data_IF_233151461806
#
_entry.id   IF_233151461806
#
_cell.length_a   1.000
_cell.length_b   1.000
_cell.length_c   1.000
_cell.angle_alpha   90.00
_cell.angle_beta   90.00
_cell.angle_gamma   90.00
#
_symmetry.space_group_name_H-M   'P 1'
#
loop_
_entity.id
_entity.type
_entity.pdbx_description
1 polymer ?
#
# COMPACT_ATOMS: atom_id res chain seq x y z
N UNK A 1 8.35 0.27 25.84
CA UNK A 1 7.74 0.07 24.06
C UNK A 1 7.12 -1.74 24.21
N UNK A 2 5.93 -1.76 23.52
CA UNK A 2 5.51 -2.80 23.20
C UNK A 2 6.66 -3.62 22.48
N UNK A 3 6.66 -5.29 23.40
CA UNK A 3 7.89 -6.26 22.46
C UNK A 3 7.03 -6.76 21.59
N UNK A 4 8.34 -6.34 20.08
CA UNK A 4 8.15 -6.65 18.87
C UNK A 4 7.53 -8.06 18.94
N UNK A 5 6.90 -8.85 18.21
CA UNK A 5 6.24 -9.73 18.07
C UNK A 5 6.72 -10.44 16.57
N UNK A 6 6.84 -9.31 16.01
CA UNK A 6 7.89 -9.69 14.43
C UNK A 6 9.52 -9.57 14.91
N UNK A 7 10.06 -10.14 14.14
CA UNK A 7 11.44 -9.76 14.48
C UNK A 7 12.00 -11.23 15.35
N UNK A 8 11.17 -11.65 16.19
CA UNK A 8 12.13 -12.00 17.57
C UNK A 8 12.63 -13.62 16.85
N UNK A 9 12.30 -13.77 15.93
CA UNK A 9 13.08 -15.36 15.70
C UNK A 9 12.82 -15.04 14.16
N UNK A 10 13.61 -16.28 13.75
CA UNK A 10 13.79 -16.66 12.09
C UNK A 10 12.44 -16.86 11.62
N UNK A 11 11.71 -17.42 12.02
CA UNK A 11 10.13 -18.05 11.55
C UNK A 11 9.10 -16.29 11.23
N UNK A 12 9.67 -15.35 12.42
CA UNK A 12 8.63 -14.59 12.41
C UNK A 12 9.54 -12.69 11.76
N UNK A 13 10.65 -13.48 11.23
CA UNK A 13 10.97 -12.05 10.18
C UNK A 13 10.07 -11.21 9.39
N UNK A 14 10.08 -10.09 9.08
CA UNK A 14 9.38 -8.86 8.53
C UNK A 14 9.53 -9.64 7.25
N UNK A 15 10.19 -9.94 6.28
CA UNK A 15 10.28 -10.20 4.87
C UNK A 15 9.33 -12.08 5.02
N UNK A 16 8.95 -12.82 6.01
CA UNK A 16 8.11 -13.27 6.05
C UNK A 16 6.61 -13.15 6.08
N UNK A 17 6.41 -11.71 6.06
CA UNK A 17 5.14 -10.95 5.94
C UNK A 17 4.75 -9.65 5.02
N UNK A 18 6.17 -9.32 4.81
CA UNK A 18 6.32 -8.17 3.38
C UNK A 18 7.49 -8.66 2.86
N UNK A 19 7.57 -8.15 1.51
CA UNK A 19 8.81 -8.46 0.65
C UNK A 19 8.48 -7.84 -0.50
N UNK A 20 9.50 -7.26 -1.09
CA UNK A 20 9.69 -6.10 -2.52
C UNK A 20 10.53 -7.07 -2.84
N UNK A 21 10.19 -7.42 -4.31
CA UNK A 21 11.24 -8.35 -5.21
C UNK A 21 11.09 -7.84 -6.79
N UNK A 22 12.70 -7.74 -7.07
CA UNK A 22 12.37 -7.19 -8.55
C UNK A 22 12.90 -8.17 -9.41
N UNK A 23 12.62 -7.96 -10.92
CA UNK A 23 12.46 -9.31 -11.98
C UNK A 23 12.41 -8.53 -13.11
N UNK A 24 12.92 -9.27 -13.94
CA UNK A 24 13.04 -8.72 -15.62
C UNK A 24 11.94 -9.58 -16.42
N UNK A 25 11.07 -8.82 -16.98
CA UNK A 25 10.03 -9.82 -17.94
C UNK A 25 10.88 -10.63 -19.29
N UNK A 26 10.06 -11.39 -19.48
CA UNK A 26 9.81 -11.87 -20.43
C UNK A 26 9.43 -12.28 -21.54
N UNK A 27 8.46 -11.42 -21.59
CA UNK A 27 7.31 -11.44 -22.73
C UNK A 27 6.39 -12.87 -22.51
N UNK A 28 6.71 -13.54 -21.75
CA UNK A 28 5.97 -15.24 -21.73
C UNK A 28 5.69 -15.56 -20.24
N UNK A 29 5.07 -16.57 -19.89
CA UNK A 29 4.69 -17.22 -18.44
C UNK A 29 6.22 -17.19 -17.70
N UNK A 30 6.14 -16.34 -16.54
CA UNK A 30 7.34 -16.35 -15.94
C UNK A 30 6.84 -16.21 -14.26
N UNK A 31 7.63 -17.58 -13.79
CA UNK A 31 7.54 -17.75 -12.24
C UNK A 31 8.54 -16.85 -11.47
N UNK A 32 7.69 -15.34 -10.57
CA UNK A 32 8.28 -14.51 -10.02
C UNK A 32 8.55 -15.55 -8.52
N UNK A 33 10.09 -15.45 -8.10
CA UNK A 33 10.16 -15.95 -6.81
C UNK A 33 11.14 -15.51 -5.89
N UNK A 34 11.63 -15.68 -4.51
CA UNK A 34 12.10 -15.04 -4.12
C UNK A 34 11.59 -14.18 -2.78
N UNK A 35 9.76 -14.01 -2.56
CA UNK A 35 9.10 -14.04 -1.97
C UNK A 35 9.02 -14.02 -0.61
N UNK A 36 9.08 -15.37 -0.36
CA UNK A 36 9.68 -16.13 1.25
C UNK A 36 8.47 -16.49 1.74
N UNK A 37 7.40 -16.63 0.92
CA UNK A 37 5.80 -16.74 1.23
C UNK A 37 5.02 -16.80 0.26
N UNK A 38 3.29 -17.32 0.27
CA UNK A 38 2.51 -16.98 -0.49
C UNK A 38 1.99 -15.52 -0.48
N UNK A 39 2.21 -14.71 -1.47
CA UNK A 39 1.54 -13.21 -1.51
C UNK A 39 0.05 -13.56 -1.74
N UNK A 40 -0.77 -12.65 -0.83
CA UNK A 40 -2.20 -12.61 -0.84
C UNK A 40 -2.13 -11.26 -1.10
N UNK A 41 -1.53 -10.62 -0.99
CA UNK A 41 -1.86 -9.30 -2.14
C UNK A 41 -0.38 -9.22 -2.79
N UNK A 42 -0.42 -8.69 -4.43
CA UNK A 42 0.78 -8.36 -5.12
C UNK A 42 0.44 -6.36 -5.71
N UNK A 43 1.34 -6.26 -5.22
CA UNK A 43 1.53 -4.81 -5.97
C UNK A 43 2.77 -4.55 -7.25
N UNK A 44 2.57 -4.64 -8.47
CA UNK A 44 3.34 -4.62 -9.37
C UNK A 44 3.74 -3.33 -10.11
N UNK A 45 4.90 -3.10 -10.75
CA UNK A 45 5.09 -1.68 -11.23
C UNK A 45 6.22 -1.76 -12.67
N UNK A 46 6.26 -1.37 -13.54
CA UNK A 46 7.48 -1.06 -14.69
C UNK A 46 8.09 -0.22 -14.02
N UNK A 47 9.63 -0.15 -14.12
CA UNK A 47 10.58 0.64 -13.66
C UNK A 47 11.57 1.13 -14.73
N UNK A 48 11.47 0.58 -15.64
CA UNK A 48 12.34 0.98 -17.16
C UNK A 48 11.36 1.46 -18.05
N UNK A 49 9.86 1.86 -17.97
CA UNK A 49 8.86 2.04 -18.86
C UNK A 49 7.76 2.36 -18.05
N UNK A 50 6.87 3.58 -18.91
CA UNK A 50 5.71 3.88 -18.23
C UNK A 50 5.02 3.13 -18.38
N UNK A 51 4.34 2.47 -17.27
CA UNK A 51 3.37 1.29 -17.23
C UNK A 51 2.10 1.31 -16.21
N UNK A 52 1.24 1.13 -16.33
CA UNK A 52 -0.10 0.94 -15.57
C UNK A 52 0.38 0.86 -13.93
N UNK A 53 0.02 0.60 -12.48
CA UNK A 53 0.32 -0.28 -11.82
C UNK A 53 -0.93 -1.49 -11.82
N UNK A 54 -0.24 -2.52 -11.70
CA UNK A 54 -1.02 -4.01 -11.79
C UNK A 54 -1.11 -4.43 -10.17
N UNK A 55 -2.79 -4.91 -9.79
CA UNK A 55 -2.93 -5.02 -7.99
C UNK A 55 -3.65 -5.96 -7.91
N UNK A 56 -2.89 -6.83 -7.85
CA UNK A 56 -3.65 -8.60 -7.81
C UNK A 56 -3.81 -9.39 -5.75
N UNK A 57 -4.96 -9.41 -5.63
CA UNK A 57 -5.23 -9.99 -4.20
C UNK A 57 -5.99 -11.68 -4.39
N UNK A 58 -5.35 -12.42 -3.50
CA UNK A 58 -6.09 -14.21 -3.01
C UNK A 58 -7.61 -13.92 -3.40
N UNK A 59 -7.79 -12.86 -2.32
CA UNK A 59 -9.62 -13.04 -2.65
C UNK A 59 -10.49 -12.74 -3.31
N UNK A 60 -9.62 -12.05 -4.61
CA UNK A 60 -10.45 -11.58 -5.87
C UNK A 60 -9.83 -12.77 -6.70
N UNK A 61 -8.91 -13.09 -6.52
CA UNK A 61 -8.71 -14.48 -7.11
C UNK A 61 -7.37 -13.82 -8.02
N UNK A 62 -6.30 -15.03 -9.10
CA UNK A 62 -6.00 -14.52 -10.05
C UNK A 62 -7.20 -13.87 -11.17
N UNK A 63 -6.10 -12.88 -12.34
CA UNK A 63 -6.32 -12.35 -13.45
C UNK A 63 -7.36 -11.61 -13.13
N UNK A 64 -7.81 -10.90 -11.73
CA UNK A 64 -8.54 -9.87 -11.23
C UNK A 64 -7.51 -8.97 -10.98
N UNK A 65 -7.81 -7.70 -11.88
CA UNK A 65 -6.78 -6.74 -11.72
C UNK A 65 -7.33 -5.31 -11.65
N UNK A 66 -6.24 -4.80 -10.45
CA UNK A 66 -6.91 -3.19 -10.31
C UNK A 66 -5.66 -2.39 -10.76
N UNK A 67 -5.95 -1.06 -10.84
CA UNK A 67 -4.41 0.18 -11.11
C UNK A 67 -4.83 1.25 -10.43
N UNK A 68 -3.95 1.19 -9.28
CA UNK A 68 -3.77 2.45 -8.25
C UNK A 68 -4.02 3.86 -8.76
N UNK A 69 -3.67 3.77 -10.01
CA UNK A 69 -2.83 5.06 -10.96
C UNK A 69 -4.64 5.62 -11.29
N UNK A 70 -5.17 4.88 -11.51
CA UNK A 70 -6.60 4.73 -12.40
C UNK A 70 -7.78 4.76 -11.67
N UNK A 71 -8.90 5.15 -12.34
CA UNK A 71 -10.62 5.19 -11.45
C UNK A 71 -10.77 3.93 -12.17
N UNK A 72 -10.35 3.35 -13.25
CA UNK A 72 -11.25 2.05 -13.66
C UNK A 72 -12.15 0.55 -12.98
N UNK A 73 -12.78 -0.16 -13.40
CA UNK A 73 -13.20 -1.16 -12.80
C UNK A 73 -12.24 -2.48 -13.08
N UNK A 74 -12.32 -3.27 -12.04
CA UNK A 74 -11.89 -4.17 -12.07
C UNK A 74 -11.49 -5.12 -13.28
N UNK A 75 -10.45 -5.16 -13.95
CA UNK A 75 -10.50 -6.11 -15.51
C UNK A 75 -10.08 -7.46 -14.52
N UNK A 76 -10.50 -8.47 -16.11
CA UNK A 76 -10.11 -9.87 -16.20
C UNK A 76 -8.91 -9.95 -17.29
N UNK A 77 -7.48 -9.70 -16.76
CA UNK A 77 -6.74 -9.93 -17.30
C UNK A 77 -5.88 -11.75 -17.17
N UNK A 78 -6.22 -12.50 -18.15
CA UNK A 78 -5.93 -13.51 -18.30
C UNK A 78 -4.39 -13.67 -18.62
N UNK A 79 -4.09 -12.78 -19.19
CA UNK A 79 -2.20 -13.25 -19.01
C UNK A 79 -1.74 -12.28 -17.86
N UNK A 80 -2.37 -11.81 -17.20
CA UNK A 80 -2.07 -11.26 -15.64
C UNK A 80 -1.51 -11.96 -15.06
N UNK A 81 -1.84 -11.60 -13.50
CA UNK A 81 -1.29 -13.08 -12.74
C UNK A 81 -2.11 -13.93 -12.82
N UNK A 82 -1.74 -15.26 -12.94
CA UNK A 82 -1.93 -16.31 -12.70
C UNK A 82 -2.18 -17.44 -11.85
N UNK A 83 -1.01 -17.73 -11.15
CA UNK A 83 -0.99 -18.01 -9.95
C UNK A 83 -0.11 -17.26 -8.32
N UNK A 84 -1.15 -17.77 -7.42
CA UNK A 84 -0.01 -17.14 -5.85
C UNK A 84 0.62 -18.33 -5.75
N UNK A 85 1.82 -18.22 -5.52
CA UNK A 85 2.41 -19.44 -5.63
C UNK A 85 2.96 -19.97 -4.15
N UNK A 86 3.56 -20.48 -2.97
CA UNK A 86 4.30 -20.59 -1.92
C UNK A 86 5.59 -19.76 -1.65
N UNK A 87 6.58 -19.22 -2.62
CA UNK A 87 7.15 -18.49 -2.39
C UNK A 87 7.49 -17.05 -3.54
N UNK A 88 6.22 -16.54 -4.26
CA UNK A 88 5.78 -15.86 -5.21
C UNK A 88 4.71 -15.62 -5.83
N UNK A 89 4.52 -15.56 -7.49
CA UNK A 89 3.33 -15.50 -7.55
C UNK A 89 3.82 -15.67 -9.44
N UNK A 90 3.32 -16.37 -10.20
CA UNK A 90 3.31 -16.45 -11.78
C UNK A 90 2.43 -15.35 -12.51
N UNK A 91 3.31 -14.93 -13.56
CA UNK A 91 2.26 -13.79 -14.54
C UNK A 91 2.80 -14.33 -15.65
N UNK A 92 1.87 -13.72 -16.63
CA UNK A 92 1.66 -14.18 -17.80
C UNK A 92 2.32 -13.65 -18.97
N UNK A 93 1.56 -13.07 -20.17
CA UNK A 93 2.29 -12.02 -20.78
C UNK A 93 1.78 -10.61 -20.80
N UNK A 94 1.37 -10.40 -19.86
CA UNK A 94 0.69 -9.01 -19.67
C UNK A 94 1.97 -8.11 -20.09
N UNK A 95 1.88 -6.88 -20.94
CA UNK A 95 3.36 -5.86 -21.21
C UNK A 95 3.16 -5.55 -20.08
N UNK A 96 1.77 -5.12 -19.26
CA UNK A 96 2.28 -4.03 -17.98
C UNK A 96 2.98 -4.65 -17.10
N UNK A 97 2.88 -5.96 -16.94
CA UNK A 97 3.29 -6.47 -15.67
C UNK A 97 4.72 -7.50 -16.26
N UNK A 98 4.94 -7.72 -18.01
CA UNK A 98 6.00 -8.96 -18.15
C UNK A 98 6.69 -8.45 -19.96
N UNK A 99 7.16 -7.39 -20.10
CA UNK A 99 7.26 -6.66 -21.32
C UNK A 99 8.85 -7.55 -21.36
N UNK A 100 9.37 -8.18 -22.39
CA UNK A 100 10.39 -8.94 -22.68
C UNK A 100 11.69 -7.69 -22.21
N UNK A 101 12.36 -8.12 -21.42
CA UNK A 101 13.66 -7.48 -21.21
C UNK A 101 13.05 -6.56 -19.81
N UNK A 102 12.08 -5.47 -20.18
CA UNK A 102 11.68 -4.75 -18.94
C UNK A 102 11.74 -5.01 -17.21
N UNK A 103 12.09 -4.24 -16.61
CA UNK A 103 12.36 -4.05 -15.75
C UNK A 103 11.21 -3.56 -14.32
N UNK A 104 11.18 -4.88 -13.39
CA UNK A 104 9.79 -4.55 -12.65
C UNK A 104 10.09 -4.60 -11.04
N UNK A 105 9.50 -4.29 -10.45
CA UNK A 105 9.02 -4.18 -8.64
C UNK A 105 8.05 -4.79 -8.26
N UNK A 106 7.95 -5.42 -7.65
CA UNK A 106 6.61 -6.18 -7.06
C UNK A 106 6.29 -6.16 -5.41
N UNK A 107 6.00 -5.30 -5.00
CA UNK A 107 5.11 -5.69 -3.38
C UNK A 107 4.85 -6.19 -3.24
N UNK A 108 4.82 -7.30 -1.98
CA UNK A 108 4.08 -8.40 -1.72
C UNK A 108 3.80 -8.45 -0.41
N UNK A 109 2.53 -8.61 -0.13
CA UNK A 109 2.05 -8.59 1.59
C UNK A 109 1.58 -9.86 2.12
N UNK A 110 1.52 -10.49 2.80
CA UNK A 110 0.72 -11.92 3.36
C UNK A 110 -0.30 -11.54 4.07
N UNK A 111 -1.37 -11.81 4.18
CA UNK A 111 -2.38 -12.25 4.63
C UNK A 111 -2.83 -13.57 5.04
N UNK A 112 -3.96 -14.00 4.95
CA UNK A 112 -4.41 -15.60 5.06
C UNK A 112 -4.95 -16.36 3.97
N UNK A 113 -4.58 -16.18 2.88
CA UNK A 113 -5.36 -16.71 1.52
C UNK A 113 -6.51 -16.18 0.93
N UNK A 114 -7.53 -16.79 0.07
CA UNK A 114 -8.73 -16.41 -0.36
C UNK A 114 -9.60 -16.02 0.67
N UNK A 115 -9.21 -15.89 2.01
CA UNK A 115 -10.55 -15.63 2.99
C UNK A 115 -11.54 -16.27 3.70
N UNK A 116 -11.73 -15.82 3.79
CA UNK A 116 -13.26 -16.85 4.85
C UNK A 116 -14.35 -15.18 4.90
N UNK A 117 -15.70 -16.23 5.32
CA UNK A 117 -16.99 -15.03 5.45
C UNK A 117 -16.72 -14.16 7.20
N UNK A 118 -17.35 -12.94 6.58
CA UNK A 118 -17.00 -12.45 8.25
C UNK A 118 -18.50 -11.73 8.22
N UNK A 119 -18.93 -12.11 9.66
CA UNK A 119 -20.07 -11.27 10.12
C UNK A 119 -19.73 -10.28 11.13
N UNK A 120 -18.94 -9.41 11.44
CA UNK A 120 -18.71 -8.97 12.39
C UNK A 120 -19.49 -7.36 11.95
N UNK A 121 -19.52 -6.78 11.05
CA UNK A 121 -20.27 -5.72 10.43
C UNK A 121 -21.54 -5.77 9.79
N UNK A 122 -22.05 -5.02 9.51
CA UNK A 122 -23.63 -4.56 9.03
C UNK A 122 -24.14 -5.59 7.70
N UNK A 123 -22.93 -5.60 7.14
CA UNK A 123 -22.21 -5.72 5.82
C UNK A 123 -21.71 -7.37 6.02
N UNK A 124 -21.93 -8.45 5.52
CA UNK A 124 -21.05 -9.75 5.78
C UNK A 124 -20.18 -9.79 4.36
N UNK A 125 -18.52 -9.10 5.01
CA UNK A 125 -17.50 -9.21 3.81
C UNK A 125 -16.69 -10.69 3.58
N UNK A 126 -15.89 -10.79 2.99
CA UNK A 126 -14.89 -12.14 2.72
C UNK A 126 -13.86 -11.58 3.30
N UNK A 127 -13.07 -12.13 4.35
CA UNK A 127 -11.52 -11.22 4.76
C UNK A 127 -10.69 -12.24 4.90
N UNK A 128 -9.60 -12.22 4.24
CA UNK A 128 -8.37 -12.72 4.46
C UNK A 128 -7.30 -11.99 5.40
N UNK A 129 -7.18 -12.49 6.70
CA UNK A 129 -6.55 -11.82 7.63
C UNK A 129 -5.63 -11.95 8.57
N UNK A 130 -4.18 -11.30 8.36
CA UNK A 130 -3.01 -11.99 8.80
C UNK A 130 -2.87 -10.67 10.58
N UNK A 131 -3.32 -11.35 11.56
CA UNK A 131 -3.32 -10.45 12.33
C UNK A 131 -2.11 -10.13 13.05
N UNK A 132 -0.74 -11.24 12.85
CA UNK A 132 0.23 -10.99 13.23
C UNK A 132 0.85 -9.87 12.40
N UNK A 133 0.46 -9.97 11.29
CA UNK A 133 1.27 -8.72 10.24
C UNK A 133 0.09 -7.30 10.47
N UNK A 134 -0.57 -7.60 10.63
CA UNK A 134 -1.57 -5.96 10.62
C UNK A 134 -2.34 -6.01 9.64
N UNK A 135 -2.50 -6.72 8.43
CA UNK A 135 -2.91 -6.70 7.25
C UNK A 135 -4.08 -7.83 6.91
N UNK A 136 -5.15 -6.99 6.22
CA UNK A 136 -6.19 -7.68 5.76
C UNK A 136 -6.31 -7.07 4.51
N UNK A 137 -7.08 -8.59 3.52
CA UNK A 137 -7.75 -8.00 1.95
C UNK A 137 -9.39 -8.32 2.30
N UNK A 138 -10.02 -7.71 2.32
CA UNK A 138 -11.57 -7.49 2.21
C UNK A 138 -12.38 -7.43 1.39
N UNK A 139 -13.37 -8.18 0.86
CA UNK A 139 -14.24 -8.18 -0.80
C UNK A 139 -15.79 -7.70 0.41
N UNK A 140 -16.63 -7.01 -0.17
CA UNK A 140 -17.83 -6.90 0.55
C UNK A 140 -18.58 -6.01 -1.07
N UNK A 141 -19.73 -5.99 -0.62
CA UNK A 141 -20.83 -5.95 -1.58
C UNK A 141 -22.13 -4.06 -0.99
N UNK A 142 -21.68 -3.50 -1.22
CA UNK A 142 -22.43 -2.31 -1.20
C UNK A 142 -23.93 -2.70 -0.89
N UNK A 143 -24.74 -1.73 0.12
CA UNK A 143 -25.88 -1.59 0.30
C UNK A 143 -27.05 -0.47 0.18
N UNK A 144 -26.05 0.52 -0.22
CA UNK A 144 -26.40 2.19 -0.13
C UNK A 144 -26.67 2.94 1.35
N UNK A 145 -26.70 2.03 1.88
CA UNK A 145 -26.81 2.71 3.45
C UNK A 145 -26.26 2.51 4.51
N UNK A 146 -25.78 3.81 5.42
CA UNK A 146 -24.91 3.85 6.23
C UNK A 146 -24.52 2.12 7.14
N UNK A 147 -23.01 1.48 7.02
CA UNK A 147 -22.71 0.55 7.45
C UNK A 147 -21.63 -0.07 7.59
N UNK A 148 -21.19 -1.10 8.08
CA UNK A 148 -20.03 -1.32 8.99
C UNK A 148 -19.61 -2.58 8.03
N UNK A 149 -18.19 -3.05 7.87
CA UNK A 149 -17.80 -3.70 7.30
C UNK A 149 -16.69 -4.40 7.88
N UNK A 150 -16.92 -5.98 8.16
CA UNK A 150 -15.67 -6.31 9.40
C UNK A 150 -14.55 -6.84 8.33
N UNK A 151 -13.28 -6.56 9.22
CA UNK A 151 -11.75 -6.32 8.66
C UNK A 151 -10.58 -7.54 9.26
N UNK A 152 -11.22 -8.30 9.91
CA UNK A 152 -10.86 -9.56 10.56
C UNK A 152 -9.30 -9.17 11.57
N UNK A 153 -8.79 -8.26 11.61
CA UNK A 153 -7.62 -7.50 12.26
C UNK A 153 -7.36 -7.99 13.91
N UNK A 154 -8.25 -7.77 14.03
CA UNK A 154 -8.41 -7.46 16.18
C UNK A 154 -8.46 -6.55 16.49
N UNK A 155 -7.56 -5.64 15.72
CA UNK A 155 -7.25 -4.42 16.12
C UNK A 155 -7.82 -3.18 15.37
N UNK A 156 -8.17 -1.99 15.87
CA UNK A 156 -8.78 -1.01 14.63
C UNK A 156 -7.35 -0.10 13.71
N UNK A 157 -7.61 -0.66 12.60
CA UNK A 157 -6.69 -0.16 11.29
C UNK A 157 -6.03 1.17 11.23
N UNK A 158 -4.75 1.55 11.51
CA UNK A 158 -4.33 3.36 11.03
C UNK A 158 -4.52 3.45 9.95
N UNK A 159 -4.56 2.42 9.06
CA UNK A 159 -5.20 2.78 7.71
C UNK A 159 -5.96 1.89 6.92
N UNK A 160 -6.88 2.39 5.69
CA UNK A 160 -7.40 1.35 4.86
C UNK A 160 -7.57 2.44 3.43
N UNK A 161 -7.75 1.28 2.16
CA UNK A 161 -8.10 1.78 0.78
C UNK A 161 -9.53 1.45 0.60
N UNK A 162 -9.90 1.91 -0.15
CA UNK A 162 -11.16 0.85 -0.24
C UNK A 162 -11.25 1.36 -1.68
N UNK A 163 -11.68 0.28 -2.84
CA UNK A 163 -11.52 0.87 -4.12
C UNK A 163 -12.75 -0.05 -4.76
N UNK A 164 -13.90 0.43 -5.34
CA UNK A 164 -14.95 -0.61 -6.15
C UNK A 164 -14.37 -1.37 -7.39
N UNK A 165 -14.72 -2.24 -7.33
CA UNK A 165 -14.44 -3.36 -8.59
C UNK A 165 -15.35 -3.63 -9.30
N UNK A 166 -16.21 -3.45 -9.37
CA UNK A 166 -17.76 -3.23 -10.35
C UNK A 166 -17.96 -2.05 -10.97
N UNK A 167 -17.76 -0.92 -10.55
CA UNK A 167 -17.70 0.52 -10.96
C UNK A 167 -17.12 1.05 -11.24
N UNK A 168 -17.11 1.79 -12.84
CA UNK A 168 -16.00 2.75 -13.46
C UNK A 168 -15.69 3.74 -12.54
N UNK A 169 -15.13 4.93 -12.90
CA UNK A 169 -15.00 6.42 -12.70
C UNK A 169 -15.16 6.68 -11.29
N UNK A 170 -14.46 6.20 -9.94
CA UNK A 170 -14.80 5.75 -8.82
C UNK A 170 -12.90 5.86 -8.39
N UNK A 171 -12.47 6.49 -7.71
CA UNK A 171 -11.03 6.99 -7.36
C UNK A 171 -11.01 5.95 -6.34
N UNK A 172 -9.68 5.77 -5.71
CA UNK A 172 -9.19 5.10 -4.66
C UNK A 172 -9.21 5.70 -3.16
N UNK A 173 -10.37 5.62 -2.49
CA UNK A 173 -10.92 6.14 -1.09
C UNK A 173 -9.92 5.73 0.06
N UNK A 174 -8.64 6.23 0.63
CA UNK A 174 -7.82 6.30 1.49
C UNK A 174 -8.70 6.85 3.16
N UNK A 175 -8.66 6.23 4.29
CA UNK A 175 -8.75 6.57 5.04
C UNK A 175 -7.28 6.04 6.02
N UNK A 176 -6.81 7.33 6.64
CA UNK A 176 -6.02 7.28 7.79
C UNK A 176 -6.02 8.16 8.43
N UNK A 177 -5.59 7.52 9.52
CA UNK A 177 -6.26 8.16 11.00
C UNK A 177 -5.68 9.62 11.60
N UNK A 178 -4.62 10.41 11.53
CA UNK A 178 -4.18 11.33 11.45
C UNK A 178 -4.78 12.17 10.28
N UNK A 179 -5.40 12.06 9.18
CA UNK A 179 -6.17 12.93 8.49
C UNK A 179 -7.14 13.21 9.41
N UNK A 180 -7.84 11.63 10.03
CA UNK A 180 -9.29 11.90 10.47
C UNK A 180 -10.33 11.24 9.63
N UNK A 181 -11.28 10.86 10.17
CA UNK A 181 -12.43 10.12 10.26
C UNK A 181 -13.59 11.38 9.22
N UNK A 182 -13.24 12.58 9.07
CA UNK A 182 -14.45 13.14 8.40
C UNK A 182 -13.65 13.75 6.85
N UNK A 183 -12.46 13.43 6.61
CA UNK A 183 -11.68 13.53 5.28
C UNK A 183 -11.68 11.96 4.76
N UNK A 184 -10.89 12.28 3.35
CA UNK A 184 -10.03 10.83 2.87
C UNK A 184 -9.60 11.64 1.94
N UNK A 185 -8.18 10.30 1.91
CA UNK A 185 -7.47 11.02 0.51
C UNK A 185 -7.80 10.30 -1.01
N UNK A 186 -7.25 10.49 -1.91
CA UNK A 186 -7.25 9.64 -3.52
C UNK A 186 -6.03 9.25 -3.54
N UNK A 187 -5.81 7.47 -3.30
CA UNK A 187 -4.46 6.93 -4.01
C UNK A 187 -4.40 7.23 -5.14
N UNK A 188 -5.04 7.45 -6.42
CA UNK A 188 -5.13 7.81 -7.51
C UNK A 188 -4.75 9.39 -8.56
N UNK A 189 -4.60 10.14 -6.90
CA UNK A 189 -4.80 11.64 -7.18
C UNK A 189 -3.54 12.52 -6.46
N UNK A 190 -3.16 13.78 -6.96
CA UNK A 190 -2.27 14.48 -5.98
C UNK A 190 -3.12 15.16 -5.47
N UNK A 191 -4.79 15.36 -5.29
CA UNK A 191 -5.23 15.93 -4.39
C UNK A 191 -5.11 16.01 -3.10
N UNK A 192 -5.60 17.18 -2.25
CA UNK A 192 -5.40 17.19 -0.96
C UNK A 192 -6.77 16.42 -0.24
N UNK A 193 -6.51 16.30 1.09
CA UNK A 193 -7.21 15.46 1.47
C UNK A 193 -8.86 16.32 1.35
N UNK A 194 -10.07 15.60 1.02
CA UNK A 194 -11.02 16.11 0.72
C UNK A 194 -11.75 16.06 2.23
N UNK A 195 -12.75 17.28 2.63
CA UNK A 195 -13.84 16.79 3.43
C UNK A 195 -15.31 16.27 2.97
N UNK A 196 -15.60 15.09 3.37
CA UNK A 196 -16.81 14.78 2.81
C UNK A 196 -16.82 13.48 3.58
N UNK A 197 -18.31 13.21 4.15
CA UNK A 197 -18.40 12.35 5.06
C UNK A 197 -18.45 10.97 4.65
N UNK A 198 -17.58 9.86 4.14
CA UNK A 198 -17.57 8.68 3.50
C UNK A 198 -17.44 7.60 4.43
N UNK A 199 -16.62 8.05 5.92
CA UNK A 199 -16.66 6.95 7.22
C UNK A 199 -17.60 7.35 8.33
N UNK A 200 -18.87 7.72 7.94
CA UNK A 200 -19.97 8.22 9.20
C UNK A 200 -19.47 9.01 10.34
N UNK A 201 -18.12 9.86 10.00
CA UNK A 201 -17.59 10.78 11.08
C UNK A 201 -16.79 9.43 12.19
N UNK A 202 -16.43 8.10 11.90
CA UNK A 202 -16.51 7.17 12.78
C UNK A 202 -15.54 6.46 12.66
N UNK A 203 -14.17 6.89 13.59
CA UNK A 203 -13.05 5.85 13.54
C UNK A 203 -13.45 4.23 13.49
N UNK A 204 -12.33 3.43 12.95
CA UNK A 204 -12.33 2.11 12.71
C UNK A 204 -12.06 1.88 14.19
N UNK A 205 -12.87 0.07 14.40
CA UNK A 205 -12.49 -0.37 15.59
C UNK A 205 -11.83 -1.60 15.70
N UNK A 206 -11.81 -2.53 17.05
CA UNK A 206 -10.69 -3.51 16.52
C UNK A 206 -11.79 -5.05 15.21
N UNK A 207 -12.50 -4.36 14.95
CA UNK A 207 -13.43 -5.53 14.44
C UNK A 207 -13.94 -5.47 13.07
N UNK A 208 -14.66 -3.36 12.79
CA UNK A 208 -15.17 -3.01 11.50
C UNK A 208 -14.57 -1.45 11.37
N UNK A 209 -14.63 -1.61 9.93
CA UNK A 209 -15.08 0.52 9.66
C UNK A 209 -15.78 0.28 9.22
N UNK A 210 -16.06 2.04 9.16
CA UNK A 210 -17.99 2.33 9.12
C UNK A 210 -17.33 2.97 8.03
N UNK A 211 -18.42 3.01 6.75
CA UNK A 211 -18.84 3.56 5.67
C UNK A 211 -20.12 4.12 5.60
N UNK A 212 -20.66 4.96 4.57
CA UNK A 212 -21.60 5.89 4.33
C UNK A 212 -22.68 5.20 3.11
N UNK A 213 -23.90 5.91 3.24
CA UNK A 213 -24.24 5.13 1.83
C UNK A 213 -23.99 5.74 0.62
N UNK A 214 -22.66 6.49 0.62
CA UNK A 214 -22.13 6.81 -0.53
C UNK A 214 -21.95 6.01 -1.52
N UNK A 215 -21.95 6.22 -2.79
CA UNK A 215 -21.63 5.29 -3.62
C UNK A 215 -20.17 5.43 -4.27
N UNK A 216 -19.57 5.63 -3.75
CA UNK A 216 -18.06 5.93 -3.86
C UNK A 216 -17.37 4.45 -3.12
N UNK A 217 -18.04 4.54 -2.02
CA UNK A 217 -17.41 3.32 -0.78
C UNK A 217 -18.75 2.26 -0.80
N UNK A 218 -20.23 2.03 -0.79
CA UNK A 218 -21.10 1.48 -0.51
C UNK A 218 -22.04 1.42 -1.74
N UNK A 219 -22.11 1.83 -3.41
CA UNK A 219 -23.08 1.90 -4.14
C UNK A 219 -23.73 0.71 -4.22
N UNK A 220 -25.19 0.53 -4.08
CA UNK A 220 -26.09 -0.77 -3.70
C UNK A 220 -25.64 -1.64 -5.46
N UNK A 221 -25.54 -2.86 -4.57
CA UNK A 221 -24.93 -3.99 -5.78
C UNK A 221 -23.81 -3.85 -6.34
N UNK A 222 -23.13 -2.56 -5.81
CA UNK A 222 -21.53 -2.50 -6.50
C UNK A 222 -20.84 -3.27 -5.20
N UNK A 223 -19.58 -3.88 -6.05
CA UNK A 223 -18.71 -4.99 -5.24
C UNK A 223 -17.23 -4.27 -4.86
N UNK A 224 -16.43 -4.16 -3.68
CA UNK A 224 -15.49 -3.37 -3.11
C UNK A 224 -14.58 -4.30 -2.94
N UNK A 225 -13.35 -3.91 -2.76
CA UNK A 225 -12.17 -4.29 -2.22
C UNK A 225 -11.46 -3.36 -0.86
N UNK A 226 -11.56 -3.99 0.05
CA UNK A 226 -10.70 -2.84 0.84
C UNK A 226 -9.15 -3.65 1.50
N UNK A 227 -8.19 -2.78 1.48
CA UNK A 227 -7.46 -2.87 2.13
C UNK A 227 -6.66 -2.37 3.39
N UNK A 228 -6.70 -3.25 5.02
CA UNK A 228 -7.03 -2.84 6.09
C UNK A 228 -5.67 -3.17 6.51
N UNK A 229 -4.80 -2.17 7.34
CA UNK A 229 -3.48 -1.84 7.59
C UNK A 229 -3.75 -1.69 9.43
N UNK A 230 -3.34 -2.23 10.22
CA UNK A 230 -3.18 -1.98 11.77
C UNK A 230 -1.60 -1.83 12.29
N UNK A 231 -1.02 -1.07 13.03
CA UNK A 231 0.29 -1.16 12.89
C UNK A 231 1.07 -2.21 14.28
N UNK A 232 2.00 -3.00 13.38
CA UNK A 232 2.67 -3.88 14.68
C UNK A 232 4.11 -3.17 14.81
N UNK A 233 4.25 -3.47 15.94
CA UNK A 233 5.75 -2.69 16.60
C UNK A 233 6.61 -3.43 16.16
N UNK A 234 7.76 -2.88 15.89
CA UNK A 234 8.93 -3.01 15.11
C UNK A 234 8.76 -4.04 13.90
N UNK A 235 7.53 -3.58 13.06
CA UNK A 235 6.96 -4.59 11.35
C UNK A 235 6.65 -2.94 10.64
N UNK A 236 5.35 -2.40 11.45
CA UNK A 236 5.02 -1.13 10.45
C UNK A 236 4.30 -0.23 11.32
N UNK A 237 4.33 0.95 10.30
CA UNK A 237 4.23 2.26 11.00
C UNK A 237 3.57 3.14 10.03
N UNK A 238 2.85 3.67 10.24
CA UNK A 238 1.83 5.02 10.38
C UNK A 238 1.89 5.81 11.15
N UNK A 239 1.60 6.88 10.24
CA UNK A 239 1.92 8.41 10.97
C UNK A 239 2.25 9.71 10.11
N UNK A 240 2.36 10.66 10.71
CA UNK A 240 2.79 11.95 10.07
C UNK A 240 4.27 12.62 10.68
N UNK A 241 4.46 12.85 9.27
CA UNK A 241 5.76 14.53 9.73
C UNK A 241 5.63 15.34 9.19
N UNK A 242 6.22 16.86 9.28
CA UNK A 242 6.09 17.54 9.11
C UNK A 242 7.69 18.07 8.29
N UNK A 243 7.05 18.86 7.43
CA UNK A 243 8.74 19.55 6.49
C UNK A 243 9.16 20.69 7.03
N UNK A 244 10.34 20.78 6.66
CA UNK A 244 11.29 21.79 7.54
C UNK A 244 11.64 22.59 5.95
N UNK A 245 11.52 22.28 4.62
CA UNK A 245 11.93 23.04 3.34
C UNK A 245 13.29 22.65 3.40
N UNK A 246 14.15 21.91 4.03
CA UNK A 246 15.60 21.73 3.72
C UNK A 246 16.09 19.88 2.98
N UNK A 247 17.58 20.25 2.71
CA UNK A 247 17.65 19.16 2.23
C UNK A 247 18.52 18.44 3.76
N UNK A 248 18.63 18.89 4.87
CA UNK A 248 18.72 18.69 6.00
C UNK A 248 17.32 18.26 6.75
N UNK A 249 16.68 17.51 5.91
CA UNK A 249 15.14 17.60 6.15
C UNK A 249 14.75 16.54 7.86
N UNK A 250 13.52 16.37 7.95
CA UNK A 250 12.85 15.60 9.36
C UNK A 250 13.57 13.99 9.13
N UNK A 251 13.80 13.77 10.23
CA UNK A 251 14.04 12.15 10.86
C UNK A 251 12.63 11.62 11.72
N UNK A 252 12.00 10.77 10.65
CA UNK A 252 10.96 9.93 11.23
C UNK A 252 11.36 8.81 11.70
N UNK A 253 10.62 8.79 13.29
CA UNK A 253 11.29 7.56 13.89
C UNK A 253 9.85 6.53 12.81
N UNK A 254 10.55 5.31 12.74
CA UNK A 254 9.06 4.34 12.64
C UNK A 254 9.44 2.88 13.54
N UNK A 255 10.77 2.69 14.18
CA UNK A 255 11.01 1.78 15.29
C UNK A 255 11.30 0.69 14.58
N UNK A 256 11.90 0.70 13.18
CA UNK A 256 12.71 -0.43 12.51
C UNK A 256 13.18 0.49 10.96
N UNK A 257 14.23 -0.50 10.90
CA UNK A 257 14.70 0.32 9.49
C UNK A 257 13.13 -0.40 8.26
N UNK A 258 13.31 0.91 7.75
CA UNK A 258 12.14 0.38 6.84
C UNK A 258 12.69 -0.28 5.50
N UNK A 259 12.06 -1.64 5.02
CA UNK A 259 12.12 -1.72 3.49
C UNK A 259 11.19 -1.09 2.30
N UNK A 260 10.32 -0.54 2.65
CA UNK A 260 9.42 0.23 2.20
C UNK A 260 8.72 1.37 2.69
N UNK A 261 8.51 2.70 1.88
CA UNK A 261 7.49 3.72 2.28
C UNK A 261 6.94 3.97 1.24
N UNK A 262 5.72 4.57 1.78
CA UNK A 262 4.95 5.48 1.02
C UNK A 262 4.61 7.11 1.78
N UNK A 263 4.67 7.70 1.03
CA UNK A 263 4.19 9.12 2.07
C UNK A 263 3.15 10.28 0.95
N UNK A 264 2.59 10.72 1.34
CA UNK A 264 1.60 11.96 0.81
C UNK A 264 1.51 13.10 1.46
N UNK A 265 1.59 14.29 1.02
CA UNK A 265 1.44 15.60 1.63
C UNK A 265 -0.15 15.81 1.80
N UNK A 266 -0.38 16.15 3.24
CA UNK A 266 -2.02 15.75 4.11
C UNK A 266 -2.58 17.05 4.44
N UNK A 267 -1.57 18.36 4.02
CA UNK A 267 -2.25 19.28 4.46
C UNK A 267 -3.03 20.49 3.39
N UNK A 268 -2.60 20.64 2.44
CA UNK A 268 -3.04 21.62 1.45
C UNK A 268 -1.92 21.01 -0.08
N UNK A 269 -2.39 21.40 -0.85
CA UNK A 269 -2.04 21.28 -2.64
C UNK A 269 -1.78 22.36 -3.15
N UNK A 270 -0.62 22.95 -3.50
CA UNK A 270 -0.06 23.65 -4.93
C UNK A 270 -0.77 23.09 -5.65
N UNK A 271 -1.75 23.25 -6.48
CA UNK A 271 -1.90 22.56 -7.92
C UNK A 271 -0.97 21.77 -8.47
N UNK A 272 -0.85 20.16 -8.45
CA UNK A 272 -0.79 19.43 -9.41
C UNK A 272 0.25 18.19 -9.28
N UNK A 273 0.85 18.71 -7.76
CA UNK A 273 2.54 17.79 -7.76
C UNK A 273 2.42 17.08 -6.40
N UNK A 274 1.67 16.67 -5.36
CA UNK A 274 1.78 16.22 -4.56
C UNK A 274 1.31 14.49 -4.90
N UNK A 275 2.40 13.85 -4.94
CA UNK A 275 2.27 12.17 -5.44
C UNK A 275 1.98 11.62 -4.59
N UNK A 276 1.68 10.41 -4.23
CA UNK A 276 2.02 9.33 -3.35
C UNK A 276 3.30 8.51 -3.73
N UNK A 277 4.31 9.17 -3.08
CA UNK A 277 6.13 8.58 -3.25
C UNK A 277 6.02 7.32 -2.68
N UNK A 278 6.46 6.22 -3.44
CA UNK A 278 6.56 4.67 -3.15
C UNK A 278 8.58 4.84 -3.07
N UNK A 279 9.14 4.49 -2.36
CA UNK A 279 10.48 3.85 -2.15
C UNK A 279 10.88 2.62 -1.62
N UNK A 280 11.78 1.85 -1.99
CA UNK A 280 12.39 0.80 -0.92
C UNK A 280 13.72 0.32 -1.65
N UNK A 281 13.98 -0.32 -0.66
CA UNK A 281 15.74 -0.86 -0.26
C UNK A 281 16.20 -1.73 -1.04
N UNK A 282 14.80 -2.50 -2.37
CA UNK A 282 15.35 -3.03 -3.03
C UNK A 282 15.98 -2.56 -4.82
N UNK A 283 14.93 -1.84 -4.44
CA UNK A 283 15.36 -0.40 -5.96
C UNK A 283 16.32 0.24 -5.61
N UNK A 284 16.82 0.85 -4.20
CA UNK A 284 17.96 1.70 -3.54
C UNK A 284 17.97 1.34 -2.35
N UNK A 285 19.44 0.09 -2.22
CA UNK A 285 19.92 -0.38 -1.18
C UNK A 285 20.59 0.40 -0.48
N UNK A 286 21.12 1.78 -1.19
CA UNK A 286 22.24 2.58 -0.52
C UNK A 286 21.64 3.74 -0.30
N UNK A 287 21.85 4.05 0.58
CA UNK A 287 22.06 5.74 0.85
C UNK A 287 22.55 6.57 0.04
N UNK A 288 21.91 7.70 -0.38
CA UNK A 288 20.46 8.73 -0.32
C UNK A 288 19.82 7.81 -1.56
N UNK A 289 18.56 7.14 -1.20
CA UNK A 289 17.47 6.05 -1.88
C UNK A 289 16.70 7.40 -2.39
N UNK A 290 16.88 7.40 -4.03
CA UNK A 290 16.34 8.33 -4.59
C UNK A 290 15.41 8.09 -5.36
N UNK A 291 15.51 6.17 -6.02
CA UNK A 291 14.42 6.19 -7.18
C UNK A 291 13.27 5.45 -5.95
N UNK A 292 12.68 5.94 -7.18
CA UNK A 292 10.67 6.61 -6.16
C UNK A 292 9.74 6.36 -7.40
N UNK A 293 8.64 5.93 -7.16
CA UNK A 293 7.73 5.70 -8.02
C UNK A 293 6.37 6.39 -7.70
N UNK A 294 5.32 6.92 -8.52
CA UNK A 294 4.30 7.62 -7.68
C UNK A 294 3.16 6.72 -7.82
N UNK A 295 2.63 6.37 -6.71
CA UNK A 295 1.64 5.01 -6.62
C UNK A 295 0.28 5.87 -7.77
N UNK A 296 0.34 6.78 -7.86
CA UNK A 296 -0.96 8.06 -8.84
C UNK A 296 -0.67 8.25 -10.06
N UNK A 297 0.87 7.67 -10.40
CA UNK A 297 1.27 7.61 -11.69
C UNK A 297 1.97 6.27 -12.70
N UNK A 298 2.03 6.89 -14.09
CA UNK A 298 2.12 5.50 -15.34
C UNK A 298 3.85 6.02 -15.25
N UNK A 299 4.37 6.73 -14.66
CA UNK A 299 6.16 7.24 -14.98
C UNK A 299 6.89 5.81 -14.47
N UNK A 300 7.77 5.73 -15.06
CA UNK A 300 9.54 5.00 -14.62
C UNK A 300 10.23 5.66 -13.74
N UNK A 301 10.85 5.29 -13.04
CA UNK A 301 11.82 5.78 -12.14
C UNK A 301 12.42 6.68 -13.07
N UNK A 302 13.34 6.70 -14.17
CA UNK A 302 13.73 7.88 -14.68
C UNK A 302 12.76 9.26 -14.62
N UNK A 303 11.25 9.25 -15.05
CA UNK A 303 10.62 9.81 -15.19
C UNK A 303 9.87 11.10 -14.11
N UNK A 304 9.97 9.82 -13.29
CA UNK A 304 9.46 10.23 -11.87
C UNK A 304 10.98 11.10 -11.21
N UNK A 305 11.63 10.75 -11.41
CA UNK A 305 13.02 11.28 -10.42
C UNK A 305 14.02 10.67 -9.70
N UNK A 306 14.95 10.66 -9.74
CA UNK A 306 15.90 9.92 -9.30
C UNK A 306 16.91 10.18 -8.38
N UNK A 307 16.61 12.19 -8.33
CA UNK A 307 17.51 13.12 -7.07
C UNK A 307 16.69 13.63 -6.52
N UNK A 308 15.18 14.04 -6.62
CA UNK A 308 14.41 15.25 -6.11
C UNK A 308 13.17 14.52 -4.81
N UNK A 309 13.54 13.29 -4.75
CA UNK A 309 12.71 12.53 -3.38
C UNK A 309 13.39 11.93 -2.87
N UNK A 310 15.54 12.50 -2.48
CA UNK A 310 15.74 11.56 -1.52
C UNK A 310 15.88 11.18 -0.22
N UNK A 311 15.94 10.10 0.09
CA UNK A 311 15.87 9.74 2.22
C UNK A 311 16.92 9.15 2.31
N UNK A 312 17.30 9.11 3.73
CA UNK A 312 18.28 8.18 4.04
C UNK A 312 16.94 7.12 4.95
N UNK A 313 17.15 5.69 4.56
CA UNK A 313 16.84 4.98 4.85
C UNK A 313 18.15 4.12 6.10
N UNK A 314 17.21 4.33 7.48
CA UNK A 314 18.37 4.61 9.09
C UNK A 314 18.09 3.32 9.69
N UNK A 315 18.45 2.66 10.79
CA UNK A 315 18.25 1.83 11.35
C UNK A 315 16.82 1.43 12.31
N UNK A 316 16.33 2.75 12.53
CA UNK A 316 14.95 2.88 13.04
C UNK A 316 13.99 3.74 12.83
N UNK A 317 14.49 4.31 11.32
CA UNK A 317 13.28 5.49 10.86
C UNK A 317 13.96 6.17 9.62
N UNK A 318 13.54 6.53 8.53
CA UNK A 318 14.21 7.51 7.73
C UNK A 318 14.38 9.02 7.54
N UNK A 319 15.01 9.47 7.15
CA UNK A 319 15.65 10.98 7.06
C UNK A 319 15.40 11.68 5.66
N UNK A 320 14.66 12.18 5.78
CA UNK A 320 13.89 13.28 4.61
C UNK A 320 15.41 14.00 4.28
N UNK A 321 16.22 14.00 2.51
CA UNK A 321 17.00 14.74 2.23
C UNK A 321 16.51 15.68 0.91
N UNK A 322 15.18 15.84 0.75
CA UNK A 322 15.05 16.59 -0.41
C UNK A 322 14.40 17.73 -0.10
N UNK A 323 14.50 18.97 -0.42
CA UNK A 323 13.33 20.41 0.26
C UNK A 323 12.09 20.59 -0.89
N UNK A 324 11.83 19.99 -1.80
CA UNK A 324 10.35 20.14 -2.32
C UNK A 324 9.26 19.64 -1.36
N UNK A 325 8.51 20.52 -2.50
CA UNK A 325 6.84 20.66 -1.98
C UNK A 325 6.33 19.25 -1.68
N UNK A 326 6.92 18.62 -2.81
CA UNK A 326 6.33 17.03 -2.99
C UNK A 326 6.57 16.04 -1.15
N UNK A 327 7.45 16.17 -0.57
CA UNK A 327 7.77 15.79 0.36
C UNK A 327 8.18 16.57 1.76
N UNK A 328 8.81 17.59 1.21
CA UNK A 328 9.65 18.33 2.37
C UNK A 328 9.22 19.55 2.52
N UNK A 329 7.64 20.46 1.99
CA UNK A 329 7.55 21.97 2.05
C UNK A 329 7.79 22.61 3.82
N UNK A 330 8.25 23.48 3.82
CA UNK A 330 8.58 24.03 5.30
C UNK A 330 7.26 24.56 5.71
N UNK A 331 6.66 23.70 7.11
CA UNK A 331 5.66 23.49 7.67
C UNK A 331 4.53 22.67 7.37
N UNK A 332 4.77 22.23 5.95
CA UNK A 332 4.06 21.04 5.62
C UNK A 332 3.69 19.59 6.32
N UNK A 333 2.82 19.26 6.44
CA UNK A 333 2.14 18.03 7.07
C UNK A 333 2.13 16.58 5.70
N UNK A 334 2.77 15.52 6.71
CA UNK A 334 2.84 14.40 5.21
C UNK A 334 2.59 13.29 5.87
N UNK A 335 1.77 12.25 5.71
CA UNK A 335 1.69 11.07 6.16
C UNK A 335 2.47 9.73 5.13
N UNK A 336 2.88 8.94 6.39
CA UNK A 336 3.22 7.72 5.50
C UNK A 336 2.96 6.40 6.34
N UNK A 337 3.12 5.83 5.36
CA UNK A 337 3.03 4.07 5.69
C UNK A 337 4.58 3.74 5.57
N UNK A 338 5.25 2.61 6.42
CA UNK A 338 6.24 2.51 6.10
C UNK A 338 6.40 0.75 7.03
N UNK A 339 6.99 -0.30 6.23
CA UNK A 339 7.29 -2.00 6.43
C UNK A 339 8.65 -2.20 6.88
N UNK A 340 8.41 -2.83 7.34
CA UNK A 340 10.24 -3.28 8.13
C UNK A 340 10.54 -3.85 7.10
N UNK A 341 12.38 -3.99 6.76
CA UNK A 341 13.45 -5.10 6.36
C UNK A 341 13.31 -5.79 7.52
N UNK A 342 14.21 -6.92 7.30
CA UNK A 342 13.85 -7.95 8.19
C UNK A 342 15.24 -7.56 9.57
N UNK A 343 14.74 -7.02 10.54
CA UNK A 343 15.60 -6.56 11.75
C UNK A 343 15.72 -8.03 12.22
N UNK A 344 16.94 -7.60 12.95
CA UNK A 344 17.94 -8.92 13.87
C UNK A 344 16.80 -8.13 15.24
N UNK A 345 16.67 -9.35 15.74
CA UNK A 345 15.86 -8.79 17.38
C UNK A 345 17.18 -7.74 18.36
N UNK A 346 17.75 -7.70 18.36
CA UNK A 346 18.88 -7.28 18.70
C UNK A 346 20.23 -6.33 18.14
N UNK A 347 20.18 -6.26 16.95
CA UNK A 347 20.49 -5.32 16.02
C UNK A 347 19.87 -4.56 14.73
N UNK A 348 19.96 -3.30 15.36
CA UNK A 348 19.12 -2.57 14.51
C UNK A 348 20.47 -1.37 13.07
N UNK A 349 21.39 -1.47 13.75
CA UNK A 349 22.95 -1.26 13.07
C UNK A 349 23.12 -1.92 11.52
N UNK A 350 23.33 -0.97 10.68
CA UNK A 350 23.74 -1.47 9.72
C UNK A 350 24.88 -0.71 9.22
#
# INVERSE_FOLDING_TARGET
LPTPTIGATTATQAGKYFNPVLYTGTGSSLSVTGVGFQPDWVWVKGRSGATDHGLYDAVRGVQKQLESNGTGAETTETTGITAFGSDGFTTGALAQLNTSSATYVAWNWKANGSGSSNTAGSITSTVSANTTSGFSVVTYTGNALAATVGHGLGVAPSMYIVKSRSASGLSWYVYQKDVGNTKFLELNSTAAPTTFNLWESTNPTSSVFTISNNSAVNGNGTTFVAYCFAPIAGYSAFGIYTGNGSTDGPFVYTGFRPAFIIRKRSDSAPVGQENWVMQDVRRSPYNQSGNALGANRDYDEATFGTTNLAIDILSNGFKVRDSTTYVNASGGTYIYMAFAENPFKYSLAR
#
